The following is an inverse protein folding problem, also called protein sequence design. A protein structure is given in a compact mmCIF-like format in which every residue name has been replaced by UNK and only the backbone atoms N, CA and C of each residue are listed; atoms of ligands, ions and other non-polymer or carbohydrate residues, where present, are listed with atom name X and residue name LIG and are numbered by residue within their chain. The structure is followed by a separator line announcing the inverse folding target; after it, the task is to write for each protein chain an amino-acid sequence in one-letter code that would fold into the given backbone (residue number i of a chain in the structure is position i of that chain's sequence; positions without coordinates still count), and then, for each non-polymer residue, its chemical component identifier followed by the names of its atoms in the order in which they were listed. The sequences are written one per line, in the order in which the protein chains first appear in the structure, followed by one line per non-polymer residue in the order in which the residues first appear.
data_IF_157867886565
#
_entry.id   IF_157867886565
#
_cell.length_a   1.000
_cell.length_b   1.000
_cell.length_c   1.000
_cell.angle_alpha   90.00
_cell.angle_beta   90.00
_cell.angle_gamma   90.00
#
_symmetry.space_group_name_H-M   'P 1'
#
loop_
_entity.id
_entity.type
_entity.pdbx_description
1 polymer ?
#
# COMPACT_ATOMS: atom_id res chain seq x y z
N UNK A 1 -18.46 13.28 -33.08
CA UNK A 1 -19.10 12.59 -31.85
C UNK A 1 -17.24 11.66 -31.71
N UNK A 2 -16.66 11.32 -32.40
CA UNK A 2 -15.86 10.73 -32.04
C UNK A 2 -14.73 10.90 -30.63
N UNK A 3 -14.38 12.88 -30.96
CA UNK A 3 -13.19 12.87 -29.94
C UNK A 3 -13.99 12.85 -28.11
N UNK A 4 -14.88 12.61 -28.34
CA UNK A 4 -15.36 12.97 -27.00
C UNK A 4 -15.22 11.63 -26.44
N UNK A 5 -15.26 10.28 -27.22
CA UNK A 5 -14.73 9.11 -26.60
C UNK A 5 -13.66 8.96 -26.09
N UNK A 6 -12.48 9.68 -26.78
CA UNK A 6 -10.73 9.72 -27.14
C UNK A 6 -10.68 10.60 -25.29
N UNK A 7 -11.66 11.37 -24.80
CA UNK A 7 -11.07 12.27 -23.67
C UNK A 7 -11.65 11.51 -23.02
N UNK A 8 -12.90 10.70 -23.02
CA UNK A 8 -13.77 9.71 -21.70
C UNK A 8 -12.92 8.69 -21.74
N UNK A 9 -11.66 8.03 -22.34
CA UNK A 9 -11.11 7.14 -22.25
C UNK A 9 -9.73 7.60 -21.62
N UNK A 10 -9.24 8.59 -22.17
CA UNK A 10 -7.72 8.86 -21.22
C UNK A 10 -8.65 9.69 -19.73
N UNK A 11 -9.39 10.15 -19.60
CA UNK A 11 -9.67 10.36 -17.96
C UNK A 11 -9.88 9.50 -17.44
N UNK A 12 -10.70 8.13 -17.87
CA UNK A 12 -10.27 6.64 -17.15
C UNK A 12 -9.50 6.17 -16.79
N UNK A 13 -8.41 6.31 -17.58
CA UNK A 13 -6.84 5.58 -17.90
C UNK A 13 -6.29 6.65 -16.52
N UNK A 14 -6.23 7.79 -16.83
CA UNK A 14 -5.77 8.64 -15.89
C UNK A 14 -6.43 8.35 -14.26
N UNK A 15 -7.52 8.28 -14.03
CA UNK A 15 -8.15 8.14 -12.71
C UNK A 15 -7.51 7.00 -12.59
N UNK A 16 -7.74 5.72 -12.86
CA UNK A 16 -6.81 4.51 -13.05
C UNK A 16 -5.49 4.47 -12.15
N UNK A 17 -4.47 5.36 -12.85
CA UNK A 17 -3.21 5.06 -12.26
C UNK A 17 -3.08 6.12 -11.36
N UNK A 18 -4.10 7.34 -11.11
CA UNK A 18 -4.30 8.00 -9.77
C UNK A 18 -4.63 7.17 -8.66
N UNK A 19 -5.85 6.75 -8.75
CA UNK A 19 -6.21 5.24 -7.89
C UNK A 19 -5.30 4.35 -7.15
N UNK A 20 -4.39 3.81 -8.50
CA UNK A 20 -3.05 2.90 -8.56
C UNK A 20 -1.44 3.53 -7.43
N UNK A 21 -1.66 4.81 -8.07
CA UNK A 21 -0.74 5.63 -7.48
C UNK A 21 -0.97 5.56 -5.52
N UNK A 22 -2.63 5.84 -5.40
CA UNK A 22 -3.37 6.25 -3.75
C UNK A 22 -2.82 4.54 -3.23
N UNK A 23 -3.37 3.59 -3.90
CA UNK A 23 -3.14 2.81 -3.05
C UNK A 23 -1.53 2.03 -2.66
N UNK A 24 -0.62 2.40 -3.54
CA UNK A 24 0.52 2.02 -3.33
C UNK A 24 1.37 3.16 -2.34
N UNK A 25 0.74 4.49 -1.88
CA UNK A 25 1.21 4.94 -0.96
C UNK A 25 0.93 4.75 0.80
N UNK A 26 -0.55 3.91 1.01
CA UNK A 26 -0.90 3.67 2.12
C UNK A 26 -0.35 2.10 1.87
N UNK A 27 -0.14 1.08 1.12
CA UNK A 27 0.41 0.23 1.20
C UNK A 27 2.18 0.09 1.32
N UNK A 28 2.62 0.98 0.93
CA UNK A 28 4.46 1.34 0.86
C UNK A 28 4.38 1.76 2.62
N UNK A 29 3.55 2.99 2.87
CA UNK A 29 3.42 3.69 4.60
C UNK A 29 3.21 2.24 5.35
N UNK A 30 1.85 1.54 5.28
CA UNK A 30 1.53 0.44 5.86
C UNK A 30 2.94 -0.68 5.97
N UNK A 31 3.57 -0.81 4.96
CA UNK A 31 5.18 -1.67 4.96
C UNK A 31 5.83 -1.30 5.65
N UNK A 32 6.08 0.07 5.74
CA UNK A 32 7.51 0.85 6.23
C UNK A 32 7.16 0.68 7.78
N UNK A 33 6.28 1.10 8.13
CA UNK A 33 5.38 1.41 9.75
C UNK A 33 5.30 -0.22 10.19
N UNK A 34 4.83 -0.95 9.75
CA UNK A 34 4.60 -2.43 9.98
C UNK A 34 6.55 -2.99 10.41
N UNK A 35 7.23 -3.04 9.14
CA UNK A 35 8.64 -3.59 9.00
C UNK A 35 9.23 -2.48 10.53
N UNK A 36 9.07 -1.83 10.76
CA UNK A 36 9.62 -1.29 11.95
C UNK A 36 8.94 -1.93 12.80
N UNK A 37 7.78 -1.48 13.26
CA UNK A 37 6.99 -2.11 14.87
C UNK A 37 7.43 -3.90 14.68
N UNK A 38 6.99 -4.38 13.35
CA UNK A 38 7.48 -5.83 13.58
C UNK A 38 9.15 -6.55 13.80
N UNK A 39 9.98 -5.46 13.41
CA UNK A 39 11.51 -5.15 13.58
C UNK A 39 11.81 -5.32 15.54
N UNK A 40 11.35 -4.41 16.23
CA UNK A 40 11.16 -4.34 17.22
C UNK A 40 10.58 -4.82 18.38
N UNK A 41 9.08 -5.23 17.98
CA UNK A 41 8.54 -7.05 18.26
C UNK A 41 9.76 -8.28 17.90
N UNK A 42 10.52 -8.62 16.65
CA UNK A 42 11.05 -9.00 16.64
C UNK A 42 12.65 -9.27 17.50
N UNK A 43 13.06 -7.84 17.73
CA UNK A 43 13.75 -8.01 18.33
C UNK A 43 13.66 -8.03 20.26
N UNK A 44 12.39 -7.38 20.32
CA UNK A 44 12.25 -7.64 21.89
C UNK A 44 11.66 -9.53 22.00
N UNK A 45 11.56 -10.26 21.21
CA UNK A 45 10.72 -11.25 21.59
C UNK A 45 12.20 -12.72 21.43
N UNK A 46 12.68 -12.13 21.38
CA UNK A 46 13.87 -13.23 20.57
C UNK A 46 13.66 -14.03 19.36
N UNK A 47 12.80 -13.78 18.29
CA UNK A 47 12.43 -14.15 16.96
C UNK A 47 13.35 -13.69 15.95
N UNK A 48 13.85 -12.34 16.02
CA UNK A 48 14.58 -12.17 14.98
C UNK A 48 14.28 -10.76 14.57
N UNK A 49 14.96 -9.79 14.30
CA UNK A 49 14.44 -8.29 13.84
C UNK A 49 13.96 -8.60 12.72
N UNK A 50 14.78 -9.26 11.51
CA UNK A 50 14.62 -9.13 10.24
C UNK A 50 13.60 -10.15 10.00
N UNK A 51 13.14 -11.41 11.15
CA UNK A 51 11.90 -12.17 11.27
C UNK A 51 10.56 -11.43 11.40
N UNK A 52 10.54 -10.28 12.40
CA UNK A 52 9.57 -9.79 12.80
C UNK A 52 9.30 -8.45 11.49
N UNK A 53 10.58 -7.83 11.28
CA UNK A 53 10.34 -7.00 9.92
C UNK A 53 9.79 -7.32 9.02
N UNK A 54 9.73 -8.54 8.61
CA UNK A 54 8.99 -9.49 7.17
C UNK A 54 7.73 -10.16 7.50
N UNK A 55 7.55 -10.13 8.88
CA UNK A 55 6.12 -10.21 9.19
C UNK A 55 5.44 -8.74 9.25
N UNK A 56 5.94 -8.28 9.61
CA UNK A 56 5.16 -6.39 10.48
C UNK A 56 5.18 -5.73 8.51
N UNK A 57 6.21 -6.22 7.25
CA UNK A 57 6.03 -5.23 6.34
C UNK A 57 4.63 -5.64 5.39
N UNK A 58 4.55 -7.54 5.98
CA UNK A 58 3.51 -8.01 5.09
C UNK A 58 2.20 -7.79 5.76
N UNK A 59 2.27 -7.83 7.01
CA UNK A 59 0.51 -6.85 7.40
C UNK A 59 0.69 -5.66 7.29
N UNK A 60 1.12 -4.75 7.44
CA UNK A 60 1.54 -3.25 7.13
C UNK A 60 1.02 -3.28 6.16
N UNK A 61 1.31 -3.91 4.75
CA UNK A 61 1.58 -3.42 3.58
C UNK A 61 0.04 -3.72 3.00
N UNK A 62 -0.60 -5.01 3.63
CA UNK A 62 -2.05 -5.59 3.35
C UNK A 62 -2.82 -4.38 4.08
N UNK A 63 -2.55 -4.01 5.52
CA UNK A 63 -3.20 -3.15 6.12
C UNK A 63 -4.03 -1.92 5.04
N UNK A 64 -1.87 -1.55 4.20
CA UNK A 64 -2.55 -0.16 4.18
C UNK A 64 -3.39 -0.04 2.29
N UNK A 65 -3.10 -1.22 2.01
CA UNK A 65 -4.00 -1.79 0.97
C UNK A 65 -5.29 -1.45 1.35
N UNK A 66 -5.58 -1.94 2.13
CA UNK A 66 -7.55 -2.14 2.62
C UNK A 66 -7.39 -0.89 3.30
N UNK A 67 -6.80 -0.12 3.86
CA UNK A 67 -7.40 1.35 4.03
C UNK A 67 -7.20 2.32 2.71
N UNK A 68 -6.48 2.13 1.98
CA UNK A 68 -7.06 2.12 0.90
C UNK A 68 -7.90 2.54 -0.36
N UNK A 69 -8.74 0.87 0.01
CA UNK A 69 -9.95 0.72 -0.26
C UNK A 69 -10.94 1.30 0.61
N UNK A 70 -10.71 1.14 1.62
CA UNK A 70 -11.69 1.52 2.83
C UNK A 70 -12.42 3.07 2.97
N UNK A 71 -11.55 4.18 2.69
CA UNK A 71 -11.24 5.20 3.25
C UNK A 71 -11.36 6.10 1.59
N UNK A 72 -11.35 5.53 0.54
CA UNK A 72 -11.19 6.42 -0.18
C UNK A 72 -12.48 6.08 -1.41
#
# INVERSE_FOLDING_TARGET
MKKTRTRIYSALVGLSLVSLLATACGTLGGAAVGAGAGAAVGAGTGYGAGKGALIGTGVGAAAGAIYDITKH
#
